data_IF_554305427598
#
_entry.id   IF_554305427598
#
_cell.length_a   1.000
_cell.length_b   1.000
_cell.length_c   1.000
_cell.angle_alpha   90.00
_cell.angle_beta   90.00
_cell.angle_gamma   90.00
#
_symmetry.space_group_name_H-M   'P 1'
#
loop_
_entity.id
_entity.type
_entity.pdbx_description
1 polymer ?
#
# COMPACT_ATOMS: atom_id res chain seq x y z
N UNK A 1 -14.80 -5.00 9.64
CA UNK A 1 -14.22 -6.03 11.10
C UNK A 1 -14.07 -4.95 12.17
N UNK A 2 -14.29 -4.52 13.35
CA UNK A 2 -13.59 -3.51 14.65
C UNK A 2 -12.11 -3.89 14.61
N UNK A 3 -11.32 -2.91 14.34
CA UNK A 3 -10.36 -1.98 14.46
C UNK A 3 -9.59 -2.07 16.10
N UNK A 4 -9.25 -3.17 17.02
CA UNK A 4 -9.16 -2.85 18.11
C UNK A 4 -8.13 -1.53 18.73
N UNK A 5 -7.78 -0.87 17.47
CA UNK A 5 -6.88 0.15 18.17
C UNK A 5 -7.65 2.01 17.64
N UNK A 6 -8.61 1.50 17.21
CA UNK A 6 -9.62 2.02 16.47
C UNK A 6 -9.87 3.71 17.55
N UNK A 7 -9.33 5.17 16.96
CA UNK A 7 -9.31 6.18 17.21
C UNK A 7 -8.19 6.48 18.51
N UNK A 8 -7.11 5.36 18.77
CA UNK A 8 -5.98 5.81 19.40
C UNK A 8 -4.73 6.49 18.60
N UNK A 9 -3.83 6.55 19.51
CA UNK A 9 -2.18 6.85 18.95
C UNK A 9 -1.28 5.56 17.98
N UNK A 10 -2.23 4.43 18.90
CA UNK A 10 -1.35 3.41 17.95
C UNK A 10 -2.06 3.04 16.55
N UNK A 11 -3.38 3.16 16.27
CA UNK A 11 -4.34 3.17 15.20
C UNK A 11 -3.11 3.96 14.13
N UNK A 12 -3.04 5.74 14.74
CA UNK A 12 -2.68 6.45 13.17
C UNK A 12 -0.92 5.62 13.41
N UNK A 13 -0.27 5.41 13.98
CA UNK A 13 1.23 4.93 14.08
C UNK A 13 0.93 4.13 13.02
N UNK A 14 0.14 2.96 13.30
CA UNK A 14 0.07 2.10 12.27
C UNK A 14 -0.24 1.97 11.06
N UNK A 15 -1.02 3.25 10.62
CA UNK A 15 -1.85 3.24 9.44
C UNK A 15 -0.54 4.03 8.86
N UNK A 16 0.53 5.19 9.62
CA UNK A 16 1.56 5.48 9.17
C UNK A 16 2.53 4.83 8.39
N UNK A 17 2.90 3.62 9.43
CA UNK A 17 3.53 2.66 9.32
C UNK A 17 3.69 1.92 7.99
N UNK A 18 2.31 1.51 7.77
CA UNK A 18 1.93 0.32 6.87
C UNK A 18 2.27 1.51 5.68
N UNK A 19 1.45 3.07 5.46
CA UNK A 19 1.73 3.75 4.41
C UNK A 19 2.91 4.11 3.73
N UNK A 20 4.33 4.26 4.95
CA UNK A 20 5.72 4.20 4.60
C UNK A 20 5.97 3.05 3.82
N UNK A 21 5.64 2.07 4.46
CA UNK A 21 6.69 0.70 3.88
C UNK A 21 5.54 0.26 2.62
N UNK A 22 4.35 0.57 1.98
CA UNK A 22 4.06 0.28 1.19
C UNK A 22 4.35 1.18 -0.30
N UNK A 23 4.64 2.70 0.51
CA UNK A 23 5.83 3.41 -0.80
C UNK A 23 6.75 3.04 -0.78
N UNK A 24 7.67 2.78 0.21
CA UNK A 24 8.89 2.12 0.09
C UNK A 24 9.28 0.90 -0.66
N UNK A 25 8.17 0.07 -0.61
CA UNK A 25 7.80 -1.39 -1.52
C UNK A 25 7.94 -0.98 -3.20
N UNK A 26 7.14 -0.53 -3.39
CA UNK A 26 6.79 0.13 -4.57
C UNK A 26 8.03 0.89 -5.44
N UNK A 27 8.63 1.97 -4.55
CA UNK A 27 10.19 2.31 -5.00
C UNK A 27 11.08 1.73 -5.78
N UNK A 28 10.75 0.79 -4.41
CA UNK A 28 11.83 -0.35 -4.71
C UNK A 28 11.85 -1.45 -5.84
N UNK A 29 10.43 -1.72 -5.96
CA UNK A 29 10.36 -2.58 -7.20
C UNK A 29 10.40 -1.78 -8.35
N UNK A 30 10.39 -0.47 -8.31
CA UNK A 30 10.55 0.66 -9.89
C UNK A 30 12.35 0.39 -9.89
N UNK A 31 12.85 1.28 -9.10
CA UNK A 31 14.31 0.88 -8.69
C UNK A 31 15.09 -0.45 -9.27
N UNK A 32 14.32 -1.23 -8.71
CA UNK A 32 14.83 -3.12 -9.39
C UNK A 32 14.38 -2.84 -11.12
N UNK A 33 13.57 -2.48 -11.66
CA UNK A 33 13.44 -2.46 -12.84
C UNK A 33 14.11 -1.51 -13.75
N UNK A 34 14.65 -0.31 -13.14
CA UNK A 34 15.68 0.23 -13.85
C UNK A 34 17.10 -0.02 -14.03
N UNK A 35 17.56 -0.76 -12.95
CA UNK A 35 18.63 -1.23 -12.70
C UNK A 35 18.79 -2.34 -13.78
N UNK A 36 17.55 -3.31 -13.81
CA UNK A 36 17.79 -4.80 -14.58
C UNK A 36 18.09 -3.94 -16.27
N UNK A 37 17.10 -2.76 -16.22
CA UNK A 37 17.05 -2.49 -17.98
C UNK A 37 18.52 -1.64 -18.33
N UNK A 38 19.27 -1.16 -17.35
CA UNK A 38 20.86 -0.66 -17.34
C UNK A 38 21.43 -1.31 -16.88
N UNK A 39 21.46 -2.78 -16.94
CA UNK A 39 21.92 -4.29 -16.94
C UNK A 39 22.91 -4.43 -15.64
N UNK A 40 22.66 -3.96 -14.50
CA UNK A 40 22.93 -4.16 -13.12
C UNK A 40 21.79 -5.20 -12.39
N UNK A 41 22.36 -6.57 -12.97
CA UNK A 41 21.35 -7.57 -12.41
C UNK A 41 20.83 -7.89 -10.99
N UNK A 42 22.68 -7.76 -10.28
CA UNK A 42 22.66 -7.94 -8.78
C UNK A 42 21.82 -6.68 -8.20
N UNK A 43 22.09 -5.59 -8.40
CA UNK A 43 21.74 -4.37 -7.92
C UNK A 43 19.48 -4.62 -8.26
N UNK A 44 19.78 -4.73 -9.08
CA UNK A 44 18.25 -5.53 -9.45
C UNK A 44 17.41 -6.32 -8.46
N UNK A 45 18.01 -7.12 -8.49
CA UNK A 45 18.15 -8.47 -7.34
C UNK A 45 17.98 -7.71 -5.44
N UNK A 46 18.85 -7.15 -5.21
CA UNK A 46 19.08 -6.23 -3.98
C UNK A 46 17.60 -5.70 -3.69
N UNK A 47 17.30 -4.92 -4.66
CA UNK A 47 16.19 -3.72 -4.54
C UNK A 47 15.11 -5.20 -4.32
N UNK A 48 15.20 -5.84 -5.27
CA UNK A 48 13.95 -6.39 -5.02
C UNK A 48 13.76 -7.43 -3.82
N UNK A 49 14.31 -7.96 -3.38
CA UNK A 49 14.59 -9.15 -2.54
C UNK A 49 14.11 -7.73 -0.90
N UNK A 50 14.51 -6.23 -1.10
CA UNK A 50 14.19 -5.48 -0.09
C UNK A 50 12.79 -4.76 -0.43
N UNK A 51 12.27 -4.67 -1.41
CA UNK A 51 10.27 -4.56 -1.74
C UNK A 51 10.17 -5.98 -1.21
N UNK A 52 10.04 -6.93 -0.76
CA UNK A 52 9.45 -8.75 -0.87
C UNK A 52 9.83 -8.43 0.67
N UNK A 53 10.81 -7.67 1.21
CA UNK A 53 10.84 -7.35 3.34
C UNK A 53 9.71 -6.12 3.29
N UNK A 54 9.72 -5.00 2.89
CA UNK A 54 8.89 -4.02 2.66
C UNK A 54 7.31 -4.45 2.64
N UNK A 55 6.99 -5.07 1.70
CA UNK A 55 5.89 -6.23 1.39
C UNK A 55 5.65 -7.15 2.73
N UNK A 56 6.26 -7.46 3.23
CA UNK A 56 5.58 -8.43 4.75
C UNK A 56 5.52 -7.53 5.59
N UNK A 57 6.35 -6.58 6.12
CA UNK A 57 6.63 -5.37 6.98
C UNK A 57 4.93 -5.04 6.98
N UNK A 58 4.48 -4.63 5.81
CA UNK A 58 3.17 -3.66 5.74
C UNK A 58 1.82 -4.76 5.91
N UNK A 59 1.77 -6.23 5.82
CA UNK A 59 1.02 -6.77 5.67
C UNK A 59 1.50 -7.11 7.48
N UNK A 60 1.93 -6.97 7.95
CA UNK A 60 1.92 -7.15 9.35
C UNK A 60 1.44 -5.91 10.17
N UNK A 61 1.68 -4.79 9.58
CA UNK A 61 0.45 -3.79 9.70
C UNK A 61 -0.40 -3.65 9.66
N UNK A 62 -0.89 -4.19 8.39
CA UNK A 62 -2.38 -3.77 8.02
C UNK A 62 -2.82 -5.29 8.22
N UNK A 63 -2.82 -6.45 8.77
CA UNK A 63 -3.57 -7.28 9.86
C UNK A 63 -3.25 -7.08 10.75
N UNK A 64 -2.58 -6.07 12.00
CA UNK A 64 -2.97 -5.54 12.87
C UNK A 64 -4.05 -4.24 13.30
N UNK A 65 -4.15 -3.73 11.82
CA UNK A 65 -5.27 -2.98 11.49
C UNK A 65 -6.41 -3.38 11.27
N UNK A 66 -6.73 -4.78 11.37
CA UNK A 66 -8.29 -5.57 10.90
C UNK A 66 -8.33 -5.57 9.49
N UNK A 67 -6.91 -4.89 9.00
CA UNK A 67 -7.69 -5.16 7.39
C UNK A 67 -7.55 -6.08 6.56
N UNK A 68 -6.90 -7.05 6.72
CA UNK A 68 -6.71 -8.40 5.93
C UNK A 68 -8.08 -9.47 6.73
N UNK A 69 -9.24 -9.60 5.92
CA UNK A 69 -10.29 -10.24 6.15
C UNK A 69 -10.02 -11.78 5.44
N UNK A 70 -10.65 -12.49 5.34
CA UNK A 70 -11.32 -13.63 4.38
C UNK A 70 -11.08 -13.12 3.25
N UNK A 71 -11.69 -13.89 2.11
CA UNK A 71 -11.68 -13.62 0.76
C UNK A 71 -12.83 -13.10 0.29
N UNK A 72 -14.13 -13.38 1.31
CA UNK A 72 -15.65 -12.84 1.13
C UNK A 72 -15.31 -11.02 1.44
N UNK A 73 -14.93 -10.76 2.87
CA UNK A 73 -14.58 -9.29 3.00
C UNK A 73 -13.68 -8.67 2.40
N UNK A 74 -12.51 -9.53 1.90
CA UNK A 74 -11.83 -8.45 1.13
C UNK A 74 -12.02 -8.12 -0.05
N UNK A 75 -12.91 -9.03 -0.54
CA UNK A 75 -13.31 -8.77 -1.92
C UNK A 75 -14.60 -7.52 -1.92
N UNK A 76 -15.45 -7.63 -0.95
CA UNK A 76 -15.93 -6.03 -0.58
C UNK A 76 -15.28 -5.10 -0.55
N UNK A 77 -14.32 -5.19 0.39
CA UNK A 77 -13.28 -3.86 1.09
C UNK A 77 -12.59 -3.39 -0.27
N UNK A 78 -12.19 -4.02 -1.54
CA UNK A 78 -11.90 -4.00 -2.59
C UNK A 78 -12.69 -3.02 -3.53
N UNK A 79 -13.95 -3.72 -3.35
CA UNK A 79 -15.07 -2.86 -4.05
C UNK A 79 -15.46 -2.03 -3.77
N UNK A 80 -15.13 -1.39 -2.23
CA UNK A 80 -15.42 -0.41 -1.57
C UNK A 80 -14.34 0.65 -2.33
N UNK A 81 -13.18 0.49 -1.74
CA UNK A 81 -12.12 0.64 -2.23
C UNK A 81 -11.97 1.77 -4.15
N UNK A 82 -12.75 1.03 -4.86
CA UNK A 82 -12.32 1.02 -5.94
C UNK A 82 -13.48 2.23 -6.27
N UNK A 83 -14.83 2.15 -5.78
CA UNK A 83 -15.90 2.41 -6.10
C UNK A 83 -15.51 3.87 -5.09
N UNK A 84 -14.58 4.29 -4.15
CA UNK A 84 -14.56 5.61 -3.39
C UNK A 84 -13.85 6.23 -4.68
N UNK A 85 -12.83 5.39 -5.10
CA UNK A 85 -11.51 6.22 -6.06
C UNK A 85 -12.60 7.03 -7.90
N UNK A 86 -13.13 5.85 -8.14
CA UNK A 86 -14.07 6.43 -9.23
C UNK A 86 -14.79 7.51 -9.02
N UNK A 87 -15.75 7.39 -7.94
CA UNK A 87 -17.49 8.36 -7.65
C UNK A 87 -16.66 9.33 -7.01
N UNK A 88 -15.54 9.23 -5.84
CA UNK A 88 -14.79 10.49 -5.47
C UNK A 88 -13.95 11.09 -5.21
N UNK A 89 -12.90 10.11 -5.31
CA UNK A 89 -11.18 10.85 -6.02
C UNK A 89 -11.01 11.41 -7.20
N UNK A 90 -11.50 10.43 -7.77
CA UNK A 90 -11.20 11.08 -9.45
C UNK A 90 -12.11 12.16 -9.42
N UNK A 91 -13.40 12.31 -9.27
CA UNK A 91 -14.03 13.61 -9.66
C UNK A 91 -13.54 14.91 -8.78
N UNK A 92 -13.27 14.66 -7.35
CA UNK A 92 -12.49 15.67 -7.25
C UNK A 92 -10.98 16.11 -7.65
N UNK A 93 -10.48 15.13 -7.80
CA UNK A 93 -9.14 15.77 -8.58
C UNK A 93 -9.60 16.31 -9.90
N UNK A 94 -10.71 15.71 -10.97
CA UNK A 94 -10.46 16.53 -12.19
C UNK A 94 -11.37 18.18 -11.94
N UNK A 95 -12.31 18.11 -10.82
CA UNK A 95 -12.82 19.54 -10.38
C UNK A 95 -11.34 20.20 -9.62
N UNK A 96 -10.72 19.82 -8.91
CA UNK A 96 -9.46 20.40 -8.91
C UNK A 96 -8.47 20.97 -10.16
N UNK A 97 -8.40 20.05 -11.15
CA UNK A 97 -7.85 20.39 -12.14
C UNK A 97 -8.38 21.64 -13.54
N UNK A 98 -9.54 21.65 -13.04
CA UNK A 98 -10.72 23.10 -14.10
C UNK A 98 -10.59 23.91 -13.75
N UNK A 99 -10.14 24.04 -12.77
CA UNK A 99 -9.55 25.68 -11.74
C UNK A 99 -8.69 25.92 -11.52
#
# INVERSE_FOLDING_TARGET
MANKYAGTQTEKNLREAFSGESQARNKYTYFASKAKKEGFEQISALFLKTADNEKEHAKMWFKELDGLGNTAENLVSAADGENYEWTDMYKKMAEENEN
#
